data_IF_544158961489
#
_entry.id   IF_544158961489
#
_cell.length_a   1.000
_cell.length_b   1.000
_cell.length_c   1.000
_cell.angle_alpha   90.00
_cell.angle_beta   90.00
_cell.angle_gamma   90.00
#
_symmetry.space_group_name_H-M   'P 1'
#
loop_
_entity.id
_entity.type
_entity.pdbx_description
1 polymer ?
#
# COMPACT_ATOMS: atom_id res chain seq x y z
N UNK A 1 7.90 7.89 4.03
CA UNK A 1 9.07 9.06 3.50
C UNK A 1 10.29 9.19 2.17
N UNK A 2 10.81 7.81 2.53
CA UNK A 2 11.90 8.08 1.04
C UNK A 2 11.04 7.47 -0.26
N UNK A 3 9.95 7.07 -0.37
CA UNK A 3 9.41 6.84 -1.25
C UNK A 3 8.20 7.62 -1.84
N UNK A 4 7.87 8.69 -1.36
CA UNK A 4 6.84 9.52 -1.97
C UNK A 4 7.21 10.44 -2.88
N UNK A 5 8.76 10.71 -2.99
CA UNK A 5 9.12 11.99 -3.53
C UNK A 5 9.41 12.10 -4.98
N UNK A 6 9.62 10.96 -5.67
CA UNK A 6 10.25 10.69 -7.17
C UNK A 6 8.98 10.50 -8.32
N UNK A 7 8.10 10.82 -8.42
CA UNK A 7 7.44 10.50 -9.43
C UNK A 7 7.23 11.66 -10.77
N UNK A 8 7.04 11.60 -11.64
CA UNK A 8 7.69 12.34 -12.43
C UNK A 8 5.85 12.36 -13.48
N UNK A 9 5.26 13.45 -13.84
CA UNK A 9 4.11 13.34 -14.60
C UNK A 9 4.36 14.02 -16.51
N UNK A 10 4.03 13.22 -17.33
CA UNK A 10 4.19 13.12 -18.73
C UNK A 10 2.98 12.83 -19.11
N UNK A 11 2.40 14.51 -20.11
CA UNK A 11 1.31 14.07 -21.00
C UNK A 11 1.97 14.08 -22.55
N UNK A 12 1.13 13.78 -23.16
CA UNK A 12 1.39 14.19 -24.59
C UNK A 12 1.54 15.45 -25.28
N UNK A 13 0.71 15.95 -24.98
CA UNK A 13 0.97 17.21 -24.99
C UNK A 13 2.37 18.25 -24.68
N UNK A 14 2.38 17.52 -23.22
CA UNK A 14 3.93 18.21 -23.13
C UNK A 14 4.95 17.27 -23.56
N UNK A 15 4.73 16.40 -24.22
CA UNK A 15 6.15 15.70 -24.75
C UNK A 15 6.37 16.42 -26.53
N UNK A 16 5.21 16.94 -26.82
CA UNK A 16 4.87 17.39 -28.39
C UNK A 16 6.07 19.08 -27.96
N UNK A 17 6.06 19.38 -26.74
CA UNK A 17 6.74 20.34 -26.20
C UNK A 17 8.40 19.83 -25.92
N UNK A 18 8.32 18.91 -25.55
CA UNK A 18 9.67 18.26 -25.35
C UNK A 18 10.73 17.57 -26.51
N UNK A 19 10.10 17.39 -28.21
CA UNK A 19 10.71 17.23 -29.30
C UNK A 19 11.58 18.42 -29.63
N UNK A 20 12.79 18.20 -29.86
CA UNK A 20 13.88 19.18 -30.84
C UNK A 20 14.14 18.55 -31.81
N UNK A 21 13.94 19.21 -32.82
CA UNK A 21 14.98 18.82 -34.35
C UNK A 21 15.89 19.96 -34.55
N UNK A 22 17.05 19.00 -34.69
CA UNK A 22 18.55 19.54 -34.96
C UNK A 22 18.55 19.15 -36.73
N UNK A 23 19.38 20.10 -37.07
CA UNK A 23 19.19 19.71 -38.87
C UNK A 23 21.13 20.10 -38.99
N UNK A 24 21.67 18.79 -38.99
CA UNK A 24 23.34 18.47 -39.56
C UNK A 24 23.62 18.20 -40.51
N UNK A 25 24.31 18.69 -41.57
CA UNK A 25 24.45 18.51 -42.98
C UNK A 25 23.61 18.19 -44.11
N UNK A 26 22.46 19.02 -43.35
CA UNK A 26 21.20 18.67 -44.28
C UNK A 26 20.27 17.80 -44.43
N UNK A 27 20.68 17.02 -43.26
CA UNK A 27 19.85 15.80 -42.38
C UNK A 27 18.64 16.39 -41.11
N UNK A 28 17.97 16.37 -40.76
CA UNK A 28 17.15 16.52 -39.81
C UNK A 28 17.39 15.06 -38.52
N UNK A 29 17.18 15.54 -37.81
CA UNK A 29 17.53 14.68 -36.32
C UNK A 29 16.66 15.31 -35.39
N UNK A 30 15.54 14.05 -34.65
CA UNK A 30 14.94 14.14 -33.66
C UNK A 30 15.36 14.11 -32.76
N UNK A 31 14.87 14.47 -31.57
CA UNK A 31 15.38 14.10 -29.91
C UNK A 31 14.36 14.34 -29.14
N UNK A 32 14.04 13.44 -28.11
CA UNK A 32 13.96 14.51 -26.84
C UNK A 32 14.20 14.78 -26.00
N UNK A 33 14.15 16.01 -25.16
CA UNK A 33 14.96 16.33 -23.93
C UNK A 33 13.92 15.92 -23.08
N UNK A 34 15.06 15.15 -22.34
CA UNK A 34 14.68 14.61 -20.84
C UNK A 34 14.42 15.22 -19.73
N UNK A 35 15.66 16.39 -19.96
CA UNK A 35 15.97 17.38 -18.43
C UNK A 35 16.97 18.51 -19.10
N UNK A 36 17.09 19.78 -18.54
CA UNK A 36 18.06 20.77 -18.99
C UNK A 36 19.19 20.08 -19.92
N UNK A 37 19.92 19.00 -19.63
CA UNK A 37 21.06 18.80 -20.76
C UNK A 37 21.04 17.41 -21.28
N UNK A 38 19.89 16.90 -20.94
CA UNK A 38 19.79 15.01 -21.05
C UNK A 38 18.78 15.02 -22.33
N UNK A 39 19.41 14.48 -23.38
CA UNK A 39 19.08 14.05 -24.59
C UNK A 39 18.83 12.67 -25.00
N UNK A 40 17.49 12.32 -25.98
CA UNK A 40 17.83 10.69 -26.04
C UNK A 40 17.53 11.48 -28.25
N UNK A 41 18.16 10.58 -28.80
CA UNK A 41 18.31 10.45 -30.00
C UNK A 41 17.25 9.79 -30.71
N UNK A 42 15.99 10.58 -31.42
CA UNK A 42 15.09 9.02 -32.16
C UNK A 42 14.98 8.61 -33.45
N UNK A 43 15.76 9.37 -34.35
CA UNK A 43 15.71 8.49 -35.68
C UNK A 43 16.22 10.01 -36.86
N UNK A 44 17.01 9.98 -38.07
CA UNK A 44 17.68 10.70 -38.81
C UNK A 44 15.79 10.60 -40.42
N UNK A 45 15.20 9.97 -39.80
CA UNK A 45 14.02 10.11 -41.41
C UNK A 45 12.63 10.41 -40.68
N UNK A 46 12.24 11.37 -41.09
CA UNK A 46 10.59 11.39 -41.03
C UNK A 46 10.01 10.40 -39.79
N UNK A 47 9.85 10.98 -38.40
CA UNK A 47 9.22 9.98 -37.51
C UNK A 47 7.72 9.68 -38.15
N UNK A 48 7.00 8.59 -38.21
CA UNK A 48 5.71 8.47 -38.36
C UNK A 48 4.90 9.07 -36.94
N UNK A 49 3.73 9.07 -37.16
CA UNK A 49 3.46 9.05 -35.55
C UNK A 49 3.36 7.53 -34.85
N UNK A 50 3.18 6.57 -35.39
CA UNK A 50 3.57 5.40 -35.04
C UNK A 50 5.19 5.46 -34.45
N UNK A 51 5.95 5.56 -35.26
CA UNK A 51 7.34 5.42 -34.93
C UNK A 51 7.42 6.38 -33.79
N UNK A 52 6.78 7.78 -33.19
CA UNK A 52 6.91 8.16 -32.26
C UNK A 52 6.36 7.80 -31.05
N UNK A 53 5.31 6.89 -31.09
CA UNK A 53 4.53 6.13 -29.83
C UNK A 53 5.85 5.30 -29.58
N UNK A 54 5.79 4.31 -30.63
CA UNK A 54 7.20 3.28 -30.30
C UNK A 54 8.07 3.68 -29.79
N UNK A 55 9.40 4.63 -30.02
CA UNK A 55 10.06 5.17 -29.28
C UNK A 55 9.33 6.01 -27.74
N UNK A 56 8.52 6.24 -27.70
CA UNK A 56 8.15 6.94 -26.88
C UNK A 56 7.93 5.99 -25.30
N UNK A 57 7.19 4.95 -26.18
CA UNK A 57 6.84 3.71 -25.36
C UNK A 57 7.94 3.36 -24.88
N UNK A 58 9.06 2.79 -25.41
CA UNK A 58 10.40 2.60 -25.09
C UNK A 58 11.32 3.24 -24.06
N UNK A 59 10.80 4.85 -24.43
CA UNK A 59 11.77 6.40 -23.23
C UNK A 59 10.76 5.69 -22.16
N UNK A 60 9.25 5.89 -22.10
CA UNK A 60 8.59 6.10 -20.74
C UNK A 60 8.65 4.69 -20.05
N UNK A 61 8.88 3.32 -20.61
CA UNK A 61 9.46 1.71 -20.03
C UNK A 61 11.22 2.08 -19.29
N UNK A 62 11.97 2.48 -20.21
CA UNK A 62 13.26 3.08 -19.86
C UNK A 62 13.07 3.88 -18.51
N UNK A 63 12.84 4.91 -18.58
CA UNK A 63 12.40 5.59 -17.64
C UNK A 63 11.73 4.82 -16.19
N UNK A 64 10.59 4.03 -16.45
CA UNK A 64 10.12 3.09 -15.72
C UNK A 64 11.31 2.19 -15.08
N UNK A 65 11.69 1.81 -15.79
CA UNK A 65 12.99 0.89 -15.52
C UNK A 65 14.09 1.38 -14.62
N UNK A 66 14.36 2.35 -15.00
CA UNK A 66 15.35 3.53 -14.36
C UNK A 66 14.92 3.78 -12.88
N UNK A 67 13.83 4.65 -13.31
CA UNK A 67 12.68 4.53 -11.82
C UNK A 67 12.55 3.38 -10.55
N UNK A 68 12.53 2.46 -11.49
CA UNK A 68 12.30 0.98 -10.61
C UNK A 68 14.11 0.99 -9.73
N UNK A 69 15.09 0.91 -10.84
CA UNK A 69 16.38 0.47 -10.41
C UNK A 69 16.72 1.34 -9.32
N UNK A 70 16.85 2.52 -9.59
CA UNK A 70 16.96 4.29 -8.31
C UNK A 70 16.30 3.78 -7.00
N UNK A 71 14.52 3.03 -7.42
CA UNK A 71 14.36 2.98 -5.99
C UNK A 71 14.35 1.77 -5.41
N UNK A 72 14.74 0.69 -6.34
CA UNK A 72 15.53 -0.20 -5.69
C UNK A 72 17.25 0.02 -4.82
N UNK A 73 18.06 0.40 -5.42
CA UNK A 73 18.84 1.23 -4.89
C UNK A 73 19.11 1.76 -3.89
N UNK A 74 18.29 3.00 -3.79
CA UNK A 74 17.79 3.02 -2.71
C UNK A 74 17.34 2.56 -1.43
N UNK A 75 16.74 0.98 -1.79
CA UNK A 75 16.74 -0.09 -1.01
C UNK A 75 18.29 -0.86 -0.63
N UNK A 76 19.08 -0.39 -1.26
CA UNK A 76 19.80 -1.92 -1.42
C UNK A 76 20.99 -1.38 0.07
N UNK A 77 20.51 -0.39 0.63
CA UNK A 77 21.35 -0.04 2.29
C UNK A 77 20.75 -0.72 3.57
N UNK A 78 19.66 -0.86 2.96
CA UNK A 78 18.24 -1.30 4.29
C UNK A 78 18.22 -2.94 4.02
N UNK A 79 18.42 -3.40 5.53
CA UNK A 79 18.04 -4.25 6.23
C UNK A 79 16.98 -4.93 5.99
N UNK A 80 16.69 -6.30 5.18
CA UNK A 80 15.68 -7.21 5.09
C UNK A 80 15.79 -8.69 5.63
N UNK A 81 14.89 -8.89 6.48
CA UNK A 81 15.15 -10.29 6.67
C UNK A 81 14.44 -11.12 6.12
N UNK A 82 12.99 -11.20 5.74
CA UNK A 82 11.93 -11.98 5.75
C UNK A 82 12.17 -11.65 4.18
N UNK A 83 12.10 -9.96 3.47
CA UNK A 83 11.71 -9.56 2.26
C UNK A 83 12.77 -10.00 1.27
N UNK A 84 12.76 -10.34 0.14
CA UNK A 84 13.71 -10.73 -0.87
C UNK A 84 14.14 -9.66 -1.84
N UNK A 85 14.91 -9.93 -2.69
CA UNK A 85 15.38 -8.76 -4.06
C UNK A 85 14.31 -8.98 -4.60
N UNK A 86 13.58 -9.99 -5.04
CA UNK A 86 12.23 -9.80 -5.68
C UNK A 86 11.05 -8.95 -5.27
N UNK A 87 10.85 -9.13 -4.22
CA UNK A 87 10.16 -8.77 -3.19
C UNK A 87 10.08 -6.98 -3.33
N UNK A 88 11.41 -6.65 -3.13
CA UNK A 88 11.48 -5.48 -3.30
C UNK A 88 11.11 -4.78 -4.50
N UNK A 89 11.76 -5.67 -5.93
CA UNK A 89 11.30 -4.98 -6.93
C UNK A 89 10.13 -4.66 -7.34
N UNK A 90 9.23 -5.80 -6.84
CA UNK A 90 7.65 -5.87 -7.08
C UNK A 90 7.05 -5.00 -6.35
N UNK A 91 7.46 -4.56 -4.89
CA UNK A 91 7.12 -3.39 -3.71
C UNK A 91 7.33 -2.33 -3.96
N UNK A 92 8.59 -1.93 -5.13
CA UNK A 92 9.04 -0.62 -5.58
C UNK A 92 7.75 -0.55 -7.02
N UNK A 93 7.39 -1.36 -7.90
CA UNK A 93 6.58 -1.41 -8.87
C UNK A 93 5.49 -0.67 -8.20
N UNK A 94 4.72 -1.75 -7.08
CA UNK A 94 3.66 -1.38 -6.80
C UNK A 94 3.05 -0.08 -6.17
N UNK A 95 4.17 0.74 -5.11
CA UNK A 95 4.14 1.99 -5.01
C UNK A 95 4.07 3.22 -6.38
N UNK A 96 4.96 2.63 -7.27
CA UNK A 96 4.90 3.30 -8.49
C UNK A 96 3.65 3.48 -9.44
N UNK A 97 3.26 2.16 -9.59
CA UNK A 97 1.96 2.21 -9.84
C UNK A 97 0.49 2.61 -9.39
N UNK A 98 0.63 2.39 -7.69
CA UNK A 98 0.20 3.37 -7.18
C UNK A 98 -0.40 4.55 -7.35
N UNK A 99 0.58 4.99 -6.96
CA UNK A 99 1.01 6.75 -7.25
C UNK A 99 0.40 7.51 -8.43
N UNK A 100 1.01 6.48 -9.36
CA UNK A 100 0.64 7.27 -10.67
C UNK A 100 -1.07 7.01 -10.79
N UNK A 101 -1.15 5.82 -10.43
CA UNK A 101 -2.97 5.75 -10.83
C UNK A 101 -4.13 7.06 -9.82
N UNK A 102 -3.34 6.94 -8.37
CA UNK A 102 -3.91 8.42 -7.60
C UNK A 102 -3.71 9.38 -8.82
N UNK A 103 -2.81 9.95 -9.21
CA UNK A 103 -2.91 11.05 -10.05
C UNK A 103 -3.61 10.94 -11.51
N UNK A 104 -3.86 10.32 -11.79
CA UNK A 104 -4.68 10.09 -13.18
C UNK A 104 -6.36 10.50 -12.73
N UNK A 105 -6.48 10.12 -11.54
CA UNK A 105 -8.36 10.83 -11.05
C UNK A 105 -8.36 12.31 -11.07
N UNK A 106 -9.45 13.15 -11.22
CA UNK A 106 -9.67 14.07 -11.13
C UNK A 106 -10.04 13.95 -9.53
N UNK A 107 -10.12 15.34 -8.75
CA UNK A 107 -10.75 15.21 -7.55
C UNK A 107 -11.96 14.22 -6.92
N UNK A 108 -12.66 14.61 -7.85
CA UNK A 108 -14.12 13.89 -7.23
C UNK A 108 -14.42 12.13 -7.73
N UNK A 109 -13.41 12.05 -8.60
CA UNK A 109 -13.20 10.50 -8.99
C UNK A 109 -12.40 9.98 -7.66
N UNK A 110 -11.35 10.61 -7.21
CA UNK A 110 -10.10 10.48 -6.65
C UNK A 110 -11.25 10.31 -5.24
N UNK A 111 -11.64 11.01 -4.85
CA UNK A 111 -12.34 10.87 -3.28
C UNK A 111 -12.97 9.30 -3.28
N UNK A 112 -14.08 9.18 -4.07
CA UNK A 112 -14.86 8.37 -4.51
C UNK A 112 -14.37 6.88 -3.95
N UNK A 113 -12.98 6.90 -4.82
CA UNK A 113 -12.29 5.94 -4.90
C UNK A 113 -11.99 5.69 -3.52
N UNK A 114 -10.78 6.60 -2.76
CA UNK A 114 -10.57 6.37 -1.21
C UNK A 114 -11.74 5.88 -0.67
N UNK A 115 -13.13 6.56 -0.89
CA UNK A 115 -14.16 6.47 -0.10
C UNK A 115 -14.30 4.51 -0.11
N UNK A 116 -14.35 4.02 -1.21
CA UNK A 116 -14.77 2.68 -1.67
C UNK A 116 -13.58 1.76 -1.21
N UNK A 117 -12.36 2.47 -1.08
CA UNK A 117 -11.21 1.42 -0.05
C UNK A 117 -11.45 1.80 1.35
N UNK A 118 -11.84 2.78 1.62
CA UNK A 118 -11.86 2.97 3.21
C UNK A 118 -13.17 2.40 3.45
N UNK A 119 -14.57 1.80 3.03
CA UNK A 119 -15.42 1.41 3.17
C UNK A 119 -15.15 -0.20 3.42
N UNK A 120 -14.20 -0.88 1.96
CA UNK A 120 -13.92 -1.66 2.38
C UNK A 120 -12.56 -2.39 3.10
N UNK A 121 -12.08 -1.31 4.23
CA UNK A 121 -11.14 -1.55 5.19
C UNK A 121 -12.12 -1.67 6.33
N UNK A 122 -13.13 -0.67 6.43
CA UNK A 122 -13.63 -0.67 7.61
C UNK A 122 -14.51 -2.04 7.71
N UNK A 123 -15.66 -2.42 6.69
CA UNK A 123 -15.80 -3.68 6.91
C UNK A 123 -15.24 -4.84 7.16
N UNK A 124 -14.42 -5.31 6.35
CA UNK A 124 -12.65 -6.31 6.84
C UNK A 124 -12.51 -6.07 8.45
N UNK A 125 -12.18 -5.05 8.82
CA UNK A 125 -11.56 -5.07 9.82
C UNK A 125 -12.63 -5.02 11.31
N UNK A 126 -13.90 -4.71 10.72
CA UNK A 126 -15.18 -4.89 11.80
C UNK A 126 -15.88 -6.20 12.07
N UNK A 127 -15.75 -7.10 10.48
CA UNK A 127 -16.37 -8.40 10.30
C UNK A 127 -15.49 -9.34 10.88
N UNK A 128 -13.93 -9.55 10.98
CA UNK A 128 -12.95 -10.36 11.68
C UNK A 128 -13.42 -10.07 13.09
N UNK A 129 -13.78 -8.88 13.30
CA UNK A 129 -13.77 -8.92 15.13
C UNK A 129 -15.68 -9.66 15.85
N UNK A 130 -16.65 -10.02 14.44
CA UNK A 130 -18.12 -10.61 14.44
C UNK A 130 -19.18 -9.47 13.97
N UNK A 131 -18.53 -8.19 14.07
CA UNK A 131 -19.67 -7.43 13.05
C UNK A 131 -20.15 -7.55 11.92
N UNK A 132 -21.74 -7.84 12.20
CA UNK A 132 -22.86 -8.68 11.15
C UNK A 132 -22.80 -7.68 9.78
N UNK A 133 -22.50 -6.52 9.75
CA UNK A 133 -23.04 -5.88 8.53
C UNK A 133 -22.35 -6.24 7.27
N UNK A 134 -23.19 -5.83 6.12
CA UNK A 134 -22.79 -6.32 5.02
C UNK A 134 -21.71 -4.89 4.43
N UNK A 135 -20.98 -5.04 3.44
CA UNK A 135 -20.81 -4.31 2.76
C UNK A 135 -20.99 -2.87 2.28
N UNK A 136 -22.65 -3.14 1.90
CA UNK A 136 -23.35 -2.29 1.34
C UNK A 136 -23.89 -1.18 2.55
N UNK A 137 -24.53 -2.10 4.31
CA UNK A 137 -24.63 -1.43 5.31
C UNK A 137 -23.46 -0.59 5.63
N UNK A 138 -22.55 -1.33 5.44
CA UNK A 138 -21.16 -0.42 6.16
C UNK A 138 -20.70 0.85 5.12
N UNK A 139 -20.94 0.72 4.28
CA UNK A 139 -21.26 2.00 3.26
C UNK A 139 -21.90 3.28 3.85
N UNK A 140 -23.28 2.84 3.76
CA UNK A 140 -24.49 3.46 3.83
C UNK A 140 -24.52 4.11 5.70
N UNK A 141 -23.62 3.17 6.83
CA UNK A 141 -23.64 3.68 7.91
C UNK A 141 -22.04 4.49 7.94
N UNK A 142 -21.17 4.44 7.01
CA UNK A 142 -20.06 5.06 7.65
C UNK A 142 -19.74 6.37 6.12
N UNK A 143 -20.48 6.79 5.04
CA UNK A 143 -20.64 7.56 4.05
C UNK A 143 -21.87 8.33 4.60
N UNK A 144 -22.93 8.13 4.79
CA UNK A 144 -24.26 8.36 4.99
C UNK A 144 -24.80 8.74 6.58
N UNK A 145 -24.04 8.47 7.49
CA UNK A 145 -24.72 8.24 8.85
C UNK A 145 -25.86 7.40 9.09
N UNK A 146 -26.22 6.39 8.43
CA UNK A 146 -28.00 5.80 8.61
C UNK A 146 -27.41 4.50 9.21
N UNK A 147 -28.42 4.46 10.32
CA UNK A 147 -28.75 3.14 11.02
C UNK A 147 -29.77 2.08 10.24
N UNK A 148 -29.21 1.19 10.34
CA UNK A 148 -29.53 -0.29 9.91
C UNK A 148 -30.52 -0.84 10.60
N UNK A 149 -32.14 -1.66 10.16
CA UNK A 149 -32.90 -2.16 11.39
C UNK A 149 -32.26 -3.67 11.44
N UNK A 150 -32.44 -4.01 12.15
CA UNK A 150 -31.91 -5.49 13.25
C UNK A 150 -30.44 -5.59 13.19
N UNK A 151 -30.16 -4.38 13.52
CA UNK A 151 -28.62 -4.48 14.11
C UNK A 151 -28.45 -3.76 15.65
N UNK A 152 -27.03 -4.14 15.97
CA UNK A 152 -26.44 -4.21 17.60
C UNK A 152 -26.45 -2.59 17.78
N UNK A 153 -26.73 -1.83 18.43
CA UNK A 153 -26.49 -0.51 18.84
C UNK A 153 -24.85 -0.02 18.64
N UNK A 154 -23.97 -0.98 19.53
CA UNK A 154 -22.68 -1.74 19.11
C UNK A 154 -22.34 -1.93 18.37
N UNK A 155 -22.79 -2.42 17.17
CA UNK A 155 -22.09 -2.66 15.71
C UNK A 155 -22.10 -1.37 14.86
N UNK A 156 -23.05 -0.77 15.03
CA UNK A 156 -23.22 0.41 15.07
C UNK A 156 -22.27 1.90 14.82
N UNK A 157 -22.10 1.69 15.96
CA UNK A 157 -20.69 2.67 16.85
C UNK A 157 -19.30 1.57 15.95
N UNK A 158 -18.93 0.59 16.26
CA UNK A 158 -18.00 0.17 15.30
C UNK A 158 -17.29 0.49 14.11
N UNK A 159 -18.57 0.50 13.61
CA UNK A 159 -18.91 1.45 11.57
C UNK A 159 -18.47 2.56 12.16
N UNK A 160 -19.44 3.40 12.64
CA UNK A 160 -19.58 5.43 12.63
C UNK A 160 -17.68 5.45 13.36
N UNK A 161 -17.73 4.77 14.24
CA UNK A 161 -16.00 5.74 14.84
C UNK A 161 -15.08 5.28 13.90
N UNK A 162 -15.18 4.93 12.55
CA UNK A 162 -14.14 4.93 11.69
C UNK A 162 -13.88 6.20 10.72
N UNK A 163 -15.58 7.19 10.72
CA UNK A 163 -15.79 7.90 10.47
C UNK A 163 -15.05 9.13 10.96
N UNK A 164 -15.18 8.90 12.28
CA UNK A 164 -14.18 9.88 13.31
C UNK A 164 -12.48 9.84 13.06
N UNK A 165 -12.56 8.55 12.81
CA UNK A 165 -10.78 8.34 12.21
C UNK A 165 -10.61 8.78 11.02
N UNK A 166 -11.33 8.98 9.90
CA UNK A 166 -11.30 9.24 9.09
C UNK A 166 -10.92 10.77 8.75
N UNK A 167 -11.81 11.26 9.07
CA UNK A 167 -11.49 12.91 9.48
C UNK A 167 -10.50 13.18 9.97
N UNK A 168 -10.30 12.47 10.82
CA UNK A 168 -8.83 12.88 12.11
C UNK A 168 -8.23 12.85 11.29
N UNK A 169 -7.23 12.18 10.57
CA UNK A 169 -6.13 11.40 10.12
C UNK A 169 -6.10 11.74 8.32
N UNK A 170 -7.31 11.84 7.47
CA UNK A 170 -7.17 11.63 6.26
C UNK A 170 -6.17 12.64 5.61
N UNK A 171 -6.61 13.96 6.08
CA UNK A 171 -5.85 14.95 5.29
C UNK A 171 -4.34 14.64 5.72
N UNK A 172 -3.67 14.47 6.77
CA UNK A 172 -2.56 14.49 7.52
C UNK A 172 -1.45 13.71 6.85
N UNK A 173 -0.39 13.72 6.91
CA UNK A 173 0.86 13.52 6.31
C UNK A 173 1.92 12.95 7.07
N UNK A 174 2.90 11.76 7.48
CA UNK A 174 3.74 12.01 8.15
C UNK A 174 3.40 11.45 9.55
N UNK A 175 2.43 11.04 10.17
CA UNK A 175 1.90 10.62 11.66
C UNK A 175 2.84 10.27 11.93
N UNK A 176 3.21 10.89 13.43
CA UNK A 176 3.90 10.62 14.46
C UNK A 176 3.58 8.97 14.84
N UNK A 177 4.09 7.87 15.00
CA UNK A 177 3.66 6.70 15.62
C UNK A 177 4.09 6.87 16.97
N UNK A 178 3.49 7.11 18.46
CA UNK A 178 3.19 7.65 19.66
C UNK A 178 2.72 6.81 20.70
N UNK A 179 2.78 7.23 21.96
CA UNK A 179 1.69 6.36 23.26
C UNK A 179 0.55 7.34 22.51
N UNK A 180 0.34 8.35 22.28
CA UNK A 180 -0.55 9.69 22.05
C UNK A 180 -1.36 9.09 21.34
N UNK A 181 -0.84 8.60 20.37
CA UNK A 181 -1.31 8.24 18.98
C UNK A 181 -2.60 6.37 19.39
N UNK A 182 -1.54 6.19 19.71
CA UNK A 182 -2.23 4.54 20.12
C UNK A 182 -3.50 4.79 20.78
N UNK A 183 -3.29 5.71 21.76
CA UNK A 183 -4.70 5.92 22.83
C UNK A 183 -5.51 6.79 22.21
N UNK A 184 -5.39 7.72 21.29
CA UNK A 184 -5.95 8.59 20.61
C UNK A 184 -6.86 7.88 19.57
N UNK A 185 -6.10 6.96 18.81
CA UNK A 185 -7.06 5.75 17.54
C UNK A 185 -7.60 4.62 18.57
N UNK A 186 -7.51 4.39 19.85
CA UNK A 186 -8.27 3.57 20.53
C UNK A 186 -9.63 4.37 20.88
N UNK A 187 -9.43 5.49 21.72
CA UNK A 187 -10.04 6.85 21.88
C UNK A 187 -11.36 6.48 21.36
N UNK A 188 -11.21 7.27 20.14
CA UNK A 188 -12.04 7.39 18.97
C UNK A 188 -12.82 6.08 18.64
N UNK A 189 -12.09 4.88 18.38
CA UNK A 189 -12.83 3.08 18.31
C UNK A 189 -13.80 3.00 18.94
N UNK A 190 -13.19 3.33 20.47
CA UNK A 190 -14.45 2.58 21.33
C UNK A 190 -15.13 3.54 22.05
N UNK A 191 -15.45 4.81 21.64
CA UNK A 191 -16.31 6.00 21.40
C UNK A 191 -17.77 5.15 21.72
N UNK A 192 -18.59 5.68 22.72
CA UNK A 192 -20.19 4.62 22.52
C UNK A 192 -20.02 3.55 23.02
N UNK A 193 -19.14 2.72 23.25
CA UNK A 193 -18.57 1.09 22.84
C UNK A 193 -18.23 0.81 24.68
N UNK A 194 -17.45 1.85 24.89
CA UNK A 194 -16.61 1.31 26.04
C UNK A 194 -15.90 2.53 26.70
N UNK A 195 -16.72 3.60 27.16
CA UNK A 195 -16.33 4.42 27.72
C UNK A 195 -15.71 5.12 29.05
N UNK A 196 -15.72 3.69 29.74
CA UNK A 196 -15.16 3.57 31.00
C UNK A 196 -12.97 3.38 30.56
N UNK A 197 -13.32 2.44 29.50
CA UNK A 197 -12.14 1.92 29.35
C UNK A 197 -11.02 2.72 27.83
N UNK A 198 -12.00 3.49 27.29
CA UNK A 198 -11.55 4.37 26.14
C UNK A 198 -10.22 4.86 26.16
N UNK A 199 -9.09 4.81 26.02
CA UNK A 199 -8.05 5.47 25.54
C UNK A 199 -6.61 5.46 26.65
N UNK A 200 -7.82 4.61 27.64
CA UNK A 200 -6.67 3.41 28.65
C UNK A 200 -5.64 2.80 28.61
N UNK A 201 -4.68 2.50 28.84
CA UNK A 201 -4.07 0.78 29.06
C UNK A 201 -4.88 0.13 29.99
N UNK A 202 -4.60 -1.30 29.92
CA UNK A 202 -5.32 -2.11 31.00
C UNK A 202 -4.99 -2.16 32.09
N UNK A 203 -5.72 -2.22 33.45
CA UNK A 203 -5.13 -2.52 34.99
C UNK A 203 -4.86 -3.63 35.53
N UNK A 204 -5.26 -4.73 34.91
CA UNK A 204 -5.49 -6.48 34.97
C UNK A 204 -5.10 -6.91 33.95
N UNK A 205 -5.10 -8.41 33.64
CA UNK A 205 -4.09 -9.29 32.95
C UNK A 205 -5.84 -9.70 32.75
N UNK A 206 -5.44 -9.86 31.39
CA UNK A 206 -6.55 -10.75 30.24
C UNK A 206 -5.98 -11.97 29.74
N UNK A 207 -6.58 -12.51 29.62
CA UNK A 207 -7.13 -14.11 27.88
C UNK A 207 -7.47 -13.25 26.52
N UNK A 208 -6.42 -14.02 25.89
CA UNK A 208 -6.86 -13.85 24.11
C UNK A 208 -8.08 -15.41 23.89
N UNK A 209 -9.08 -14.40 23.72
CA UNK A 209 -10.44 -15.96 23.89
C UNK A 209 -10.13 -16.43 22.21
N UNK A 210 -9.56 -18.02 22.49
CA UNK A 210 -9.64 -18.62 21.06
C UNK A 210 -7.77 -18.58 20.66
N UNK A 211 -6.91 -17.84 21.89
CA UNK A 211 -5.61 -18.34 21.55
C UNK A 211 -5.20 -18.62 22.60
N UNK A 212 -3.95 -19.70 22.46
CA UNK A 212 -3.27 -20.01 24.10
C UNK A 212 -1.95 -19.32 24.03
N UNK A 213 -2.13 -18.21 24.61
CA UNK A 213 -0.96 -17.31 24.51
C UNK A 213 -1.53 -16.23 25.32
N UNK A 214 -0.74 -15.89 25.96
CA UNK A 214 -0.78 -14.61 27.60
C UNK A 214 -0.08 -13.44 26.88
N UNK A 215 -0.67 -12.51 27.01
CA UNK A 215 -0.44 -11.13 26.82
C UNK A 215 0.53 -10.89 27.86
N UNK A 216 1.18 -9.56 27.21
CA UNK A 216 2.05 -8.73 28.24
C UNK A 216 1.58 -8.55 29.85
N UNK A 217 1.97 -8.89 31.14
CA UNK A 217 1.21 -8.59 32.42
C UNK A 217 0.82 -6.97 32.37
N UNK A 218 0.12 -6.65 32.49
CA UNK A 218 -0.81 -5.46 32.47
C UNK A 218 0.17 -4.34 33.45
N UNK A 219 1.22 -4.44 34.51
CA UNK A 219 2.06 -3.59 35.30
C UNK A 219 3.29 -3.39 34.54
N UNK A 220 3.50 -4.04 33.04
CA UNK A 220 4.62 -3.99 32.32
C UNK A 220 4.33 -3.54 30.90
N UNK A 221 2.70 -3.16 30.87
CA UNK A 221 2.30 -2.11 29.23
C UNK A 221 3.21 -0.75 28.92
N UNK A 222 2.92 -0.31 29.98
CA UNK A 222 3.93 0.97 29.51
C UNK A 222 5.20 1.50 29.18
N UNK A 223 6.19 0.18 30.02
CA UNK A 223 7.46 -0.15 29.71
C UNK A 223 7.56 -1.05 28.06
N UNK A 224 6.73 -1.93 27.92
CA UNK A 224 6.63 -2.56 26.43
C UNK A 224 6.30 -2.08 24.94
N UNK A 225 5.23 -0.86 25.22
CA UNK A 225 5.03 0.00 24.37
C UNK A 225 6.46 1.04 24.11
N UNK A 226 6.88 1.51 25.26
CA UNK A 226 7.55 2.38 25.14
C UNK A 226 9.27 1.82 24.16
N UNK A 227 9.10 0.52 24.75
CA UNK A 227 10.25 -0.47 23.93
C UNK A 227 10.20 -0.43 22.85
N UNK A 228 8.44 -0.39 22.07
CA UNK A 228 8.35 -1.25 21.11
C UNK A 228 8.75 0.32 20.12
N UNK A 229 8.20 1.51 20.64
CA UNK A 229 8.04 2.69 20.16
C UNK A 229 9.43 3.01 19.72
N UNK A 230 10.04 2.81 20.96
CA UNK A 230 11.68 3.19 20.89
C UNK A 230 12.46 2.56 19.64
N UNK A 231 12.04 1.24 19.42
CA UNK A 231 12.33 0.18 18.55
C UNK A 231 11.92 0.62 17.19
N UNK A 232 11.05 0.86 17.05
CA UNK A 232 10.59 1.60 15.78
C UNK A 232 11.21 2.41 15.39
N UNK A 233 11.60 3.30 16.28
CA UNK A 233 12.33 4.71 15.42
C UNK A 233 13.62 4.79 15.15
N UNK A 234 14.18 3.87 16.04
CA UNK A 234 15.94 3.19 15.77
C UNK A 234 15.98 2.82 14.76
N UNK A 235 14.70 1.90 14.05
CA UNK A 235 14.55 1.28 12.80
C UNK A 235 13.87 1.36 11.53
N UNK A 236 13.26 2.57 11.80
CA UNK A 236 12.06 3.61 10.58
C UNK A 236 13.06 3.73 9.31
N UNK A 237 14.50 3.91 9.59
CA UNK A 237 15.43 4.24 8.27
C UNK A 237 16.46 2.79 8.18
N UNK A 238 16.14 2.10 8.64
CA UNK A 238 17.07 0.96 8.91
C UNK A 238 16.33 -0.17 8.29
N UNK A 239 15.53 -0.57 8.42
CA UNK A 239 14.46 -1.62 7.77
C UNK A 239 13.90 -1.56 6.90
N UNK A 240 13.65 -1.97 6.03
CA UNK A 240 12.60 -2.70 4.59
C UNK A 240 10.95 -1.71 5.41
N UNK A 241 10.10 -0.74 5.28
CA UNK A 241 8.96 -0.28 5.70
C UNK A 241 7.87 -1.44 5.89
N UNK A 242 7.76 -2.59 5.03
CA UNK A 242 6.87 -3.82 5.67
C UNK A 242 7.07 -4.05 6.23
N UNK A 243 8.55 -5.03 6.63
CA UNK A 243 9.23 -5.63 7.21
C UNK A 243 8.80 -4.91 8.94
N UNK A 244 9.00 -3.52 8.93
CA UNK A 244 9.37 -2.94 9.85
C UNK A 244 7.50 -2.82 10.53
N UNK A 245 6.71 -2.96 9.60
CA UNK A 245 5.21 -2.38 10.15
C UNK A 245 4.47 -3.93 10.03
N UNK A 246 5.14 -4.74 9.43
CA UNK A 246 4.51 -6.11 10.30
C UNK A 246 5.05 -6.84 11.69
N UNK A 247 6.27 -6.44 11.93
CA UNK A 247 6.79 -6.67 12.92
C UNK A 247 6.43 -6.09 14.64
N UNK A 248 5.92 -4.46 14.08
CA UNK A 248 5.49 -3.74 15.17
C UNK A 248 4.20 -3.78 15.09
N UNK A 249 2.94 -4.09 14.33
CA UNK A 249 1.57 -4.83 14.16
C UNK A 249 1.63 -6.47 15.22
N UNK A 250 2.90 -7.20 14.73
CA UNK A 250 2.92 -8.19 15.78
C UNK A 250 2.67 -8.22 17.31
N UNK A 251 4.26 -7.23 17.33
CA UNK A 251 4.67 -7.22 18.79
C UNK A 251 3.83 -6.03 19.52
N UNK A 252 2.90 -5.24 18.82
CA UNK A 252 1.54 -4.77 19.42
C UNK A 252 0.47 -5.44 19.48
N UNK A 253 0.02 -6.42 19.11
CA UNK A 253 -0.95 -8.23 19.14
C UNK A 253 -0.40 -8.49 20.24
N UNK A 254 1.06 -8.99 20.37
CA UNK A 254 1.45 -9.38 22.00
C UNK A 254 1.38 -8.61 22.95
N UNK A 255 1.22 -7.46 22.88
CA UNK A 255 1.38 -6.40 24.20
C UNK A 255 -0.12 -6.81 24.43
N UNK A 256 -0.68 -6.15 23.58
CA UNK A 256 -2.15 -6.63 23.87
C UNK A 256 -2.82 -5.43 24.85
N UNK A 257 -2.21 -4.20 24.69
CA UNK A 257 -2.44 -3.04 25.67
C UNK A 257 -3.79 -2.35 26.44
N UNK A 258 -4.97 -2.73 25.58
CA UNK A 258 -6.00 -2.59 26.13
C UNK A 258 -7.10 -3.56 26.50
N UNK A 259 -8.15 -3.13 27.23
CA UNK A 259 -9.29 -4.55 27.25
C UNK A 259 -10.02 -5.02 25.87
N UNK A 260 -10.26 -4.10 25.36
CA UNK A 260 -10.81 -4.29 23.85
C UNK A 260 -10.26 -3.34 22.51
N UNK A 261 -10.42 -4.10 21.92
CA UNK A 261 -9.88 -2.69 20.68
C UNK A 261 -8.35 -3.13 20.19
N UNK A 262 -7.73 -4.02 20.64
CA UNK A 262 -6.40 -4.39 20.18
C UNK A 262 -6.22 -4.30 18.96
N UNK A 263 -7.06 -5.37 18.21
CA UNK A 263 -6.98 -6.23 16.96
C UNK A 263 -7.13 -4.46 15.98
N UNK A 264 -8.54 -3.71 16.09
CA UNK A 264 -8.92 -2.76 15.66
C UNK A 264 -7.86 -1.67 15.61
N UNK A 265 -7.29 -1.44 16.44
CA UNK A 265 -6.35 -0.52 17.06
C UNK A 265 -5.01 -0.79 15.87
N UNK A 266 -4.59 -2.16 15.91
CA UNK A 266 -3.34 -2.98 15.86
C UNK A 266 -3.25 -2.59 13.62
N UNK A 267 -4.73 -2.87 13.42
CA UNK A 267 -4.58 -2.61 11.62
C UNK A 267 -5.12 -1.33 11.25
N UNK A 268 -5.26 -0.53 12.62
CA UNK A 268 -5.46 1.08 12.45
C UNK A 268 -3.87 1.32 12.22
N UNK A 269 -3.25 1.13 12.93
CA UNK A 269 -1.84 1.71 13.46
C UNK A 269 -0.80 1.50 11.76
N UNK A 270 -1.33 -0.13 12.15
CA UNK A 270 -0.52 -0.42 10.19
C UNK A 270 -1.20 0.12 9.00
N UNK A 271 -2.12 0.67 8.74
CA UNK A 271 -2.84 1.58 7.87
C UNK A 271 -2.22 3.13 7.43
N UNK A 272 -2.23 3.22 8.56
CA UNK A 272 -1.54 4.93 9.40
C UNK A 272 -0.22 4.35 8.81
N UNK A 273 0.69 3.49 8.98
CA UNK A 273 2.07 3.11 8.50
C UNK A 273 2.41 3.32 7.17
N UNK A 274 0.89 2.31 6.66
CA UNK A 274 1.68 2.06 5.47
C UNK A 274 1.13 3.12 4.13
N UNK A 275 0.53 3.78 5.01
CA UNK A 275 0.18 5.21 4.51
C UNK A 275 0.87 6.75 3.88
N UNK A 276 1.94 6.73 5.23
CA UNK A 276 3.08 7.25 6.10
C UNK A 276 4.13 6.89 4.70
N UNK A 277 4.00 5.78 4.49
CA UNK A 277 5.09 4.71 3.88
C UNK A 277 4.87 5.20 2.06
N UNK A 278 3.59 5.84 1.39
CA UNK A 278 2.59 5.79 0.42
C UNK A 278 2.37 4.57 -0.01
N UNK A 279 2.33 3.68 0.35
CA UNK A 279 1.85 2.42 0.11
C UNK A 279 -0.15 2.09 0.61
N UNK A 280 -0.38 1.60 -0.11
CA UNK A 280 -2.45 1.54 0.14
C UNK A 280 -2.36 0.41 1.23
N UNK A 281 -3.65 0.61 1.80
CA UNK A 281 -4.25 0.09 2.70
C UNK A 281 -4.22 -1.78 2.78
N UNK A 282 -3.84 -2.89 3.36
CA UNK A 282 -4.03 -4.15 3.51
C UNK A 282 -5.20 -4.40 4.27
N UNK A 283 -6.20 -5.01 3.07
CA UNK A 283 -7.61 -5.41 3.18
C UNK A 283 -7.21 -6.68 4.52
N UNK A 284 -7.96 -6.83 5.35
CA UNK A 284 -7.91 -8.29 6.44
C UNK A 284 -9.54 -8.17 6.87
N UNK A 285 -10.06 -9.33 5.97
CA UNK A 285 -11.28 -9.78 6.14
C UNK A 285 -12.10 -10.91 6.25
N UNK A 286 -13.07 -11.61 6.77
CA UNK A 286 -13.37 -13.02 6.79
C UNK A 286 -13.04 -13.62 5.98
N UNK A 287 -12.51 -13.81 4.80
CA UNK A 287 -11.70 -14.84 3.55
C UNK A 287 -10.35 -15.12 4.09
N UNK A 288 -9.60 -13.83 4.54
CA UNK A 288 -8.18 -14.46 4.97
C UNK A 288 -8.09 -14.25 6.68
N UNK A 289 -9.42 -13.96 7.19
CA UNK A 289 -9.11 -13.98 8.81
C UNK A 289 -8.15 -15.03 9.34
N UNK A 290 -8.43 -16.27 9.29
CA UNK A 290 -7.71 -17.68 9.33
C UNK A 290 -6.83 -17.27 9.23
N UNK A 291 -6.10 -17.17 8.09
CA UNK A 291 -4.53 -16.85 7.65
C UNK A 291 -3.90 -15.90 8.59
N UNK A 292 -4.79 -15.02 8.35
CA UNK A 292 -3.93 -13.56 9.47
C UNK A 292 -3.93 -14.31 10.95
N UNK A 293 -4.87 -14.91 11.32
CA UNK A 293 -4.75 -15.65 13.14
C UNK A 293 -3.58 -16.71 12.75
N UNK A 294 -3.56 -17.19 12.36
CA UNK A 294 -2.31 -18.01 12.01
C UNK A 294 -0.91 -18.00 11.95
N UNK A 295 -0.76 -16.64 11.42
CA UNK A 295 0.50 -15.80 11.37
C UNK A 295 0.41 -15.01 12.60
N UNK A 296 -0.69 -14.39 13.28
CA UNK A 296 0.08 -14.11 14.34
C UNK A 296 0.06 -15.28 15.72
N UNK A 297 -0.48 -16.26 15.51
CA UNK A 297 -0.02 -17.52 16.27
C UNK A 297 1.58 -17.83 16.39
N UNK A 298 1.92 -17.78 14.96
CA UNK A 298 3.47 -18.05 14.29
C UNK A 298 4.20 -16.87 14.63
N UNK A 299 3.89 -15.52 14.76
CA UNK A 299 4.25 -14.44 15.22
C UNK A 299 4.98 -14.89 17.03
N UNK A 300 3.82 -15.01 17.81
CA UNK A 300 3.45 -15.77 19.35
C UNK A 300 4.76 -16.23 19.13
N UNK A 301 5.09 -17.32 18.41
CA UNK A 301 6.20 -17.95 18.68
C UNK A 301 8.02 -18.07 18.14
N UNK A 302 7.54 -16.35 17.56
CA UNK A 302 8.74 -15.90 17.60
C UNK A 302 8.94 -15.69 16.09
N UNK A 303 8.33 -15.90 15.21
CA UNK A 303 8.24 -16.87 13.68
C UNK A 303 7.43 -15.42 13.21
N UNK A 304 7.90 -14.32 13.13
CA UNK A 304 7.86 -13.08 12.62
C UNK A 304 7.60 -13.01 11.15
N UNK A 305 8.02 -13.83 10.20
CA UNK A 305 8.18 -13.82 9.06
C UNK A 305 6.84 -14.14 8.53
N UNK A 306 6.02 -14.72 9.19
CA UNK A 306 4.36 -14.94 8.66
C UNK A 306 3.49 -14.02 8.18
N UNK A 307 3.59 -13.19 9.15
CA UNK A 307 2.95 -11.58 9.47
C UNK A 307 3.16 -11.04 8.31
N UNK A 308 4.34 -10.92 8.04
CA UNK A 308 5.18 -9.40 7.14
C UNK A 308 5.30 -10.36 5.37
N UNK A 309 5.08 -11.55 5.63
CA UNK A 309 4.86 -12.36 4.09
C UNK A 309 2.98 -12.05 3.74
N UNK A 310 2.21 -12.27 4.74
CA UNK A 310 0.72 -12.14 4.86
C UNK A 310 0.38 -10.21 4.28
N UNK A 311 1.26 -9.71 5.27
CA UNK A 311 1.23 -8.26 4.51
C UNK A 311 1.44 -7.98 3.26
N UNK A 312 2.72 -8.61 2.82
CA UNK A 312 3.24 -8.21 1.39
C UNK A 312 1.86 -9.07 0.23
N UNK A 313 1.84 -10.52 0.50
CA UNK A 313 0.64 -10.63 -0.25
C UNK A 313 -0.45 -9.98 -0.54
N UNK A 314 -1.00 -9.21 0.61
CA UNK A 314 -2.13 -8.98 0.51
C UNK A 314 -1.88 -7.13 -0.47
N UNK A 315 -0.57 -6.72 -0.15
CA UNK A 315 -0.79 -5.40 -0.71
C UNK A 315 -0.45 -6.05 -2.07
N UNK A 316 0.17 -6.99 -2.45
CA UNK A 316 0.30 -7.49 -4.08
C UNK A 316 -1.41 -7.82 -4.61
N UNK A 317 -2.20 -8.11 -4.01
CA UNK A 317 -3.60 -8.45 -4.35
C UNK A 317 -4.40 -7.31 -4.28
N UNK A 318 -3.94 -6.11 -3.58
CA UNK A 318 -4.68 -4.79 -3.70
C UNK A 318 -4.29 -4.10 -4.87
N UNK A 319 -2.68 -4.31 -5.36
CA UNK A 319 -2.13 -3.43 -6.76
C UNK A 319 -2.56 -4.20 -7.61
N UNK A 320 -3.07 -5.57 -7.62
CA UNK A 320 -3.86 -6.31 -8.86
C UNK A 320 -4.99 -5.81 -9.04
N UNK A 321 -6.09 -5.76 -8.28
CA UNK A 321 -7.21 -4.85 -8.45
C UNK A 321 -7.34 -3.31 -8.55
N UNK A 322 -6.03 -2.52 -8.00
CA UNK A 322 -5.78 -1.44 -8.69
C UNK A 322 -5.78 -1.45 -10.23
N UNK A 323 -4.60 -2.37 -10.44
CA UNK A 323 -4.43 -2.23 -11.66
C UNK A 323 -5.54 -3.07 -12.78
N UNK A 324 -6.58 -3.83 -12.58
CA UNK A 324 -7.78 -4.22 -13.21
C UNK A 324 -8.31 -2.75 -12.72
N UNK A 325 -9.11 -1.90 -11.85
CA UNK A 325 -9.92 -0.74 -11.93
C UNK A 325 -9.04 0.16 -12.71
N UNK A 326 -7.92 0.50 -12.77
CA UNK A 326 -7.01 1.37 -13.56
C UNK A 326 -7.40 0.96 -15.52
N UNK A 327 -7.44 -0.45 -15.59
CA UNK A 327 -7.09 -0.55 -16.74
C UNK A 327 -8.35 -0.42 -17.68
N UNK A 328 -9.64 -1.12 -16.60
CA UNK A 328 -11.50 -0.47 -17.03
C UNK A 328 -11.39 0.59 -17.19
N UNK A 329 -10.78 1.55 -16.47
CA UNK A 329 -11.09 3.18 -16.36
C UNK A 329 -10.38 3.79 -18.34
N UNK A 330 -9.89 3.40 -18.20
CA UNK A 330 -8.53 3.42 -19.71
C UNK A 330 -9.21 2.82 -20.08
N UNK A 331 -10.25 1.86 -20.98
CA UNK A 331 -10.73 1.33 -21.68
C UNK A 331 -9.28 0.50 -22.62
N UNK A 332 -7.81 -0.07 -21.91
CA UNK A 332 -6.88 -0.75 -22.99
C UNK A 332 -7.58 -1.84 -22.53
N UNK A 333 -7.59 -2.85 -23.62
CA UNK A 333 -7.30 -4.51 -24.04
C UNK A 333 -6.44 -4.61 -23.88
N UNK A 334 -5.59 -6.32 -23.45
CA UNK A 334 -4.73 -6.52 -23.32
C UNK A 334 -4.21 -6.72 -24.60
N UNK A 335 -4.56 -6.73 -25.85
CA UNK A 335 -3.86 -6.50 -27.01
C UNK A 335 -3.33 -5.50 -27.49
N UNK A 336 -4.04 -4.53 -27.33
CA UNK A 336 -3.07 -3.01 -27.25
C UNK A 336 -2.01 -2.68 -26.26
N UNK A 337 -2.06 -3.54 -24.72
CA UNK A 337 -0.96 -3.50 -23.72
C UNK A 337 0.58 -4.80 -24.87
N UNK A 338 0.07 -5.41 -25.02
CA UNK A 338 0.79 -6.66 -26.17
C UNK A 338 1.21 -6.14 -27.21
N UNK A 339 0.26 -5.32 -28.14
CA UNK A 339 0.69 -4.80 -28.90
C UNK A 339 2.00 -3.99 -29.31
N UNK A 340 1.81 -2.44 -28.00
CA UNK A 340 2.91 -1.72 -27.90
C UNK A 340 3.89 -2.70 -26.82
N UNK A 341 3.95 -3.44 -26.12
CA UNK A 341 4.97 -4.47 -25.64
C UNK A 341 5.79 -5.11 -26.96
N UNK A 342 5.06 -5.36 -28.13
CA UNK A 342 5.72 -6.04 -28.34
C UNK A 342 6.31 -5.65 -30.14
N UNK A 343 5.67 -4.56 -30.14
CA UNK A 343 6.11 -3.58 -31.19
C UNK A 343 7.37 -2.42 -30.77
N UNK A 344 7.79 -2.48 -29.27
CA UNK A 344 8.56 -1.27 -29.05
C UNK A 344 10.04 -1.61 -28.80
N UNK A 345 10.81 -3.40 -29.02
CA UNK A 345 11.59 -3.63 -28.62
C UNK A 345 12.12 -4.63 -29.33
N UNK A 346 13.49 -4.89 -29.88
CA UNK A 346 14.29 -5.92 -30.59
C UNK A 346 14.08 -7.39 -29.84
N UNK A 347 13.87 -7.98 -30.08
CA UNK A 347 13.25 -9.64 -29.90
C UNK A 347 13.80 -9.87 -29.10
N UNK A 348 15.17 -10.24 -29.66
CA UNK A 348 16.24 -10.94 -28.07
C UNK A 348 15.78 -10.12 -26.94
N UNK A 349 16.62 -8.87 -26.64
CA UNK A 349 16.59 -8.45 -25.40
C UNK A 349 15.59 -7.84 -24.67
N UNK A 350 14.11 -8.11 -25.26
CA UNK A 350 12.78 -8.20 -24.90
C UNK A 350 12.76 -9.63 -24.14
N UNK A 351 12.71 -10.48 -25.25
CA UNK A 351 12.83 -11.90 -24.93
C UNK A 351 13.58 -12.36 -24.06
N UNK A 352 14.92 -12.05 -23.57
CA UNK A 352 15.42 -12.15 -21.99
C UNK A 352 15.31 -11.76 -21.40
N UNK A 353 14.37 -10.21 -21.32
CA UNK A 353 13.83 -9.61 -20.31
C UNK A 353 12.91 -9.77 -19.90
N UNK A 354 11.35 -9.85 -20.58
CA UNK A 354 10.45 -10.42 -20.56
C UNK A 354 10.42 -12.09 -20.48
N UNK A 355 11.35 -13.09 -21.07
CA UNK A 355 11.20 -14.07 -19.96
C UNK A 355 11.88 -14.19 -18.84
N UNK A 356 12.29 -13.08 -18.32
CA UNK A 356 13.09 -13.18 -17.49
C UNK A 356 11.80 -13.00 -16.31
N UNK A 357 11.25 -11.71 -16.67
CA UNK A 357 10.37 -10.87 -15.88
C UNK A 357 8.93 -12.17 -16.08
N UNK A 358 8.53 -12.49 -16.91
CA UNK A 358 6.91 -13.84 -17.09
C UNK A 358 7.38 -15.01 -16.94
N UNK A 359 8.59 -15.25 -17.38
CA UNK A 359 9.16 -16.41 -16.04
C UNK A 359 9.34 -16.71 -14.64
N UNK A 360 9.76 -15.57 -14.20
CA UNK A 360 9.34 -14.82 -12.59
C UNK A 360 8.01 -14.25 -12.18
N UNK A 361 7.38 -14.37 -13.37
CA UNK A 361 5.61 -13.78 -12.82
C UNK A 361 5.11 -14.99 -13.05
N UNK A 362 5.01 -15.89 -14.15
CA UNK A 362 4.73 -17.29 -14.34
C UNK A 362 5.59 -18.40 -13.08
N UNK A 363 6.22 -18.40 -12.88
CA UNK A 363 6.49 -19.26 -12.01
C UNK A 363 6.21 -18.95 -10.48
N UNK A 364 5.98 -17.61 -10.16
CA UNK A 364 5.26 -17.32 -9.19
C UNK A 364 3.32 -17.71 -9.10
N UNK A 365 2.98 -17.97 -9.95
CA UNK A 365 1.03 -18.44 -10.13
C UNK A 365 1.05 -19.87 -10.14
N UNK A 366 2.24 -20.40 -10.30
CA UNK A 366 2.09 -22.14 -10.06
C UNK A 366 2.92 -22.71 -9.27
N UNK A 367 3.47 -21.83 -8.08
CA UNK A 367 4.02 -22.70 -7.02
C UNK A 367 3.98 -21.61 -5.87
#
# INVERSE_FOLDING_TARGET
MILKDNLIDISISKIKKMLITKTIKGKEYYYIKISKNNYTYLSPKQVTNEQLKTNFCHIIFKIFIDTINILYESQNNIKTKFITKKDKVILAYLLFSYQASLKKFNRNDLEKYKDAFFTKYVYGTTSIEGNTYSLRETDLTLNDGLTVSGKEKREFYEIENYSKLKEEFENKENIEISVELIKKIHKILLNNIDDNTKGNFRRIDVGIRGADFQPTPYIFIDDEINKLLKWFNKNKRKIHPVELFGIFHQKFEEIHPFIDGNGRVGRELLRIMLSNAGLPTVFIDNKNREEYLKCLDAGNKGNYKEIVRFILNNLFTVHEELIELSKKQLNINEEQLSSICNKCINKDKCNKSMKKFRTIFKTSLEN
#
